data_IF_083286940270
#
_entry.id   IF_083286940270
#
_cell.length_a   1.000
_cell.length_b   1.000
_cell.length_c   1.000
_cell.angle_alpha   90.00
_cell.angle_beta   90.00
_cell.angle_gamma   90.00
#
_symmetry.space_group_name_H-M   'P 1'
#
loop_
_entity.id
_entity.type
_entity.pdbx_description
1 polymer ?
#
# COMPACT_ATOMS: atom_id res chain seq x y z
N UNK A 1 24.47 43.25 -35.76
CA UNK A 1 24.20 42.34 -35.87
C UNK A 1 23.25 41.98 -37.05
N UNK A 2 23.42 41.06 -37.97
CA UNK A 2 22.67 41.21 -39.10
C UNK A 2 21.21 40.85 -38.87
N UNK A 3 20.36 41.37 -39.92
CA UNK A 3 18.95 41.04 -40.02
C UNK A 3 18.46 39.19 -39.41
N UNK A 4 19.35 38.34 -40.23
CA UNK A 4 19.08 37.25 -40.31
C UNK A 4 19.69 36.93 -38.55
N UNK A 5 20.59 37.05 -37.91
CA UNK A 5 21.04 36.85 -36.49
C UNK A 5 19.66 37.50 -35.60
N UNK A 6 18.83 38.88 -35.44
CA UNK A 6 17.97 39.41 -35.02
C UNK A 6 16.53 38.62 -35.43
N UNK A 7 16.44 37.99 -36.26
CA UNK A 7 15.15 37.36 -36.93
C UNK A 7 15.04 35.94 -35.94
N UNK A 8 16.22 35.12 -36.26
CA UNK A 8 16.64 33.57 -35.05
C UNK A 8 16.54 34.08 -33.84
N UNK A 9 17.03 35.05 -33.25
CA UNK A 9 16.92 35.40 -31.92
C UNK A 9 15.51 35.55 -30.99
N UNK A 10 14.58 36.54 -32.43
CA UNK A 10 13.03 36.51 -31.95
C UNK A 10 12.52 34.96 -31.83
N UNK A 11 12.87 33.97 -32.86
CA UNK A 11 12.56 32.57 -33.09
C UNK A 11 12.57 32.05 -31.95
N UNK A 12 13.90 31.75 -31.56
CA UNK A 12 14.23 31.21 -30.11
C UNK A 12 13.65 31.67 -29.61
N UNK A 13 13.43 32.91 -29.01
CA UNK A 13 12.90 33.50 -27.74
C UNK A 13 11.43 32.81 -27.59
N UNK A 14 10.55 32.92 -28.84
CA UNK A 14 8.98 33.14 -29.06
C UNK A 14 9.29 31.09 -28.77
N UNK A 15 9.82 30.49 -29.37
CA UNK A 15 10.21 28.71 -29.63
C UNK A 15 10.46 28.38 -27.54
N UNK A 16 11.68 29.05 -27.29
CA UNK A 16 11.32 28.65 -25.57
C UNK A 16 10.48 29.33 -24.80
N UNK A 17 9.92 30.22 -25.07
CA UNK A 17 8.56 30.86 -24.17
C UNK A 17 7.58 29.99 -24.68
N UNK A 18 7.30 29.29 -25.90
CA UNK A 18 6.11 28.29 -26.07
C UNK A 18 6.61 27.28 -25.23
N UNK A 19 7.47 26.51 -25.64
CA UNK A 19 8.22 25.14 -25.28
C UNK A 19 8.28 25.29 -23.58
N UNK A 20 9.00 25.89 -22.98
CA UNK A 20 8.93 25.60 -21.84
C UNK A 20 8.33 25.55 -21.08
N UNK A 21 7.05 26.77 -21.18
CA UNK A 21 5.68 25.70 -20.18
C UNK A 21 5.27 24.69 -21.02
N UNK A 22 4.66 24.16 -21.71
CA UNK A 22 4.19 23.34 -22.36
C UNK A 22 4.94 21.99 -22.18
N UNK A 23 5.97 21.96 -21.46
CA UNK A 23 7.23 20.55 -21.36
C UNK A 23 6.70 20.78 -20.00
N UNK A 24 6.50 21.72 -19.19
CA UNK A 24 6.90 21.86 -18.06
C UNK A 24 4.65 21.67 -17.07
N UNK A 25 4.02 21.80 -18.08
CA UNK A 25 2.32 21.14 -17.81
C UNK A 25 2.36 20.10 -18.24
N UNK A 26 3.32 19.39 -19.51
CA UNK A 26 2.84 18.60 -19.78
C UNK A 26 3.64 17.04 -18.69
N UNK A 27 4.55 17.54 -18.46
CA UNK A 27 5.56 16.97 -17.05
C UNK A 27 4.89 16.81 -16.40
N UNK A 28 3.91 18.01 -15.42
CA UNK A 28 3.24 17.61 -14.26
C UNK A 28 2.19 16.65 -14.38
N UNK A 29 1.30 17.62 -15.83
CA UNK A 29 0.05 16.66 -15.62
C UNK A 29 0.07 14.71 -16.00
N UNK A 30 1.18 14.50 -16.89
CA UNK A 30 2.04 12.80 -16.73
C UNK A 30 2.19 12.35 -15.70
N UNK A 31 3.43 12.97 -14.63
CA UNK A 31 2.94 13.12 -13.03
C UNK A 31 2.40 12.85 -12.37
N UNK A 32 0.86 12.94 -12.62
CA UNK A 32 -0.46 13.10 -11.71
C UNK A 32 -0.37 12.03 -11.68
N UNK A 33 -0.72 11.83 -13.32
CA UNK A 33 -1.47 10.65 -13.86
C UNK A 33 -1.10 9.49 -13.56
N UNK A 34 0.84 9.09 -13.96
CA UNK A 34 1.28 8.18 -13.15
C UNK A 34 0.79 8.08 -12.07
N UNK A 35 1.12 9.29 -10.74
CA UNK A 35 1.21 8.85 -9.43
C UNK A 35 -0.78 8.11 -9.21
N UNK A 36 -1.55 8.74 -9.81
CA UNK A 36 -3.38 8.30 -9.97
C UNK A 36 -3.12 6.64 -10.67
N UNK A 37 -2.34 6.26 -11.10
CA UNK A 37 -2.84 5.09 -12.09
C UNK A 37 -1.85 4.36 -11.13
N UNK A 38 -0.82 4.33 -9.99
CA UNK A 38 -0.30 3.53 -9.35
C UNK A 38 -1.15 3.39 -8.05
N UNK A 39 -1.91 4.61 -7.69
CA UNK A 39 -2.10 4.31 -6.18
C UNK A 39 -3.99 3.72 -6.80
N UNK A 40 -4.72 3.99 -7.78
CA UNK A 40 -5.69 3.01 -8.02
C UNK A 40 -5.45 1.51 -8.30
N UNK A 41 -3.93 1.27 -8.78
CA UNK A 41 -4.00 0.01 -8.86
C UNK A 41 -3.12 -0.80 -7.25
N UNK A 42 -2.90 -0.08 -6.53
CA UNK A 42 -2.13 -0.60 -5.43
C UNK A 42 -3.62 -0.52 -4.36
N UNK A 43 -4.36 0.25 -5.01
CA UNK A 43 -5.95 -0.09 -4.11
C UNK A 43 -6.42 -1.24 -4.74
N UNK A 44 -6.56 -1.40 -5.70
CA UNK A 44 -7.03 -2.81 -6.17
C UNK A 44 -6.15 -3.68 -5.43
N UNK A 45 -5.12 -3.61 -5.56
CA UNK A 45 -4.32 -4.78 -4.60
C UNK A 45 -4.36 -4.97 -3.33
N UNK A 46 -4.64 -3.70 -2.50
CA UNK A 46 -5.19 -3.63 -1.20
C UNK A 46 -6.38 -4.50 -1.08
N UNK A 47 -7.33 -3.97 -1.98
CA UNK A 47 -8.70 -4.73 -2.10
C UNK A 47 -8.83 -6.10 -2.03
N UNK A 48 -7.68 -6.76 -3.18
CA UNK A 48 -7.30 -8.42 -3.30
C UNK A 48 -7.07 -8.79 -1.91
N UNK A 49 -6.27 -8.03 -1.30
CA UNK A 49 -5.92 -8.69 -0.35
C UNK A 49 -6.95 -8.39 1.06
N UNK A 50 -7.54 -7.59 1.90
CA UNK A 50 -8.91 -7.77 1.63
C UNK A 50 -9.73 -8.73 1.62
N UNK A 51 -10.33 -8.83 0.98
CA UNK A 51 -10.99 -10.09 0.02
C UNK A 51 -10.32 -11.04 0.20
N UNK A 52 -9.17 -11.70 0.35
CA UNK A 52 -8.83 -12.89 0.51
C UNK A 52 -8.76 -13.50 1.66
N UNK A 53 -8.64 -11.97 2.81
CA UNK A 53 -8.81 -11.90 4.54
C UNK A 53 -10.08 -12.41 4.50
N UNK A 54 -11.23 -11.56 3.97
CA UNK A 54 -12.99 -12.44 4.20
C UNK A 54 -13.38 -13.56 3.41
N UNK A 55 -12.65 -14.07 2.51
CA UNK A 55 -12.60 -15.47 2.08
C UNK A 55 -12.16 -16.13 3.18
N UNK A 56 -10.61 -15.89 3.23
CA UNK A 56 -10.28 -16.78 4.32
C UNK A 56 -11.01 -17.42 5.79
N UNK A 57 -11.43 -15.98 6.10
CA UNK A 57 -12.42 -16.25 7.21
C UNK A 57 -13.63 -16.82 7.04
N UNK A 58 -14.50 -16.16 6.10
CA UNK A 58 -15.66 -16.99 5.93
C UNK A 58 -16.04 -18.47 5.03
N UNK A 59 -14.91 -18.47 4.35
CA UNK A 59 -15.36 -19.71 3.75
C UNK A 59 -14.17 -21.24 4.20
N UNK A 60 -12.97 -20.30 4.48
CA UNK A 60 -11.76 -21.32 4.65
C UNK A 60 -12.00 -21.87 5.88
N UNK A 61 -12.07 -21.08 7.15
CA UNK A 61 -11.60 -21.20 8.41
C UNK A 61 -12.82 -22.33 8.99
N UNK A 62 -13.57 -21.87 8.51
CA UNK A 62 -15.09 -22.92 9.19
C UNK A 62 -14.63 -24.44 8.78
N UNK A 63 -14.03 -24.72 7.28
CA UNK A 63 -13.98 -25.97 6.86
C UNK A 63 -12.71 -26.57 7.77
N UNK A 64 -11.59 -25.95 8.32
CA UNK A 64 -10.49 -26.34 8.65
C UNK A 64 -10.59 -26.20 10.46
N UNK A 65 -11.59 -25.78 10.95
CA UNK A 65 -12.01 -26.05 12.01
C UNK A 65 -11.95 -27.23 13.07
N UNK A 66 -12.16 -28.67 12.59
CA UNK A 66 -12.02 -29.79 12.99
C UNK A 66 -10.21 -30.02 13.04
N UNK A 67 -9.59 -29.74 12.27
CA UNK A 67 -8.37 -29.62 12.69
C UNK A 67 -7.68 -28.78 13.18
N UNK A 68 -7.95 -27.62 13.23
CA UNK A 68 -7.32 -26.86 14.12
C UNK A 68 -7.03 -26.80 15.59
N UNK A 69 -8.25 -27.61 16.28
CA UNK A 69 -8.32 -28.29 17.53
C UNK A 69 -6.72 -29.06 17.87
N UNK A 70 -6.20 -29.95 16.86
CA UNK A 70 -5.13 -30.63 17.07
C UNK A 70 -3.91 -30.01 16.40
N UNK A 71 -3.69 -29.32 15.23
CA UNK A 71 -2.96 -28.62 14.17
C UNK A 71 -2.89 -27.28 14.12
N UNK A 72 -1.93 -26.64 14.49
CA UNK A 72 -2.36 -24.81 13.80
C UNK A 72 -1.87 -25.28 12.43
N UNK A 73 -2.68 -24.25 11.54
CA UNK A 73 -2.77 -24.52 10.19
C UNK A 73 -2.67 -22.64 10.11
N UNK A 74 -1.40 -22.06 8.88
CA UNK A 74 -1.31 -20.87 9.10
C UNK A 74 -2.16 -20.38 7.85
N UNK A 75 -2.91 -21.33 7.09
CA UNK A 75 -3.60 -20.71 5.64
C UNK A 75 -5.02 -20.85 6.35
N UNK A 76 -5.10 -21.30 7.35
CA UNK A 76 -6.71 -20.94 7.77
C UNK A 76 -6.92 -19.07 8.69
N UNK A 77 -5.08 -19.19 9.12
CA UNK A 77 -5.28 -17.44 9.59
C UNK A 77 -5.97 -16.23 7.73
N UNK A 78 -6.59 -15.52 8.50
CA UNK A 78 -6.94 -14.32 7.10
C UNK A 78 -5.59 -13.56 6.77
N UNK A 79 -4.88 -12.96 7.76
CA UNK A 79 -3.61 -12.07 7.42
C UNK A 79 -2.42 -13.03 6.75
N UNK A 80 -2.08 -14.58 7.08
CA UNK A 80 -1.35 -15.17 6.84
C UNK A 80 -1.66 -15.30 5.30
N UNK A 81 -2.70 -15.70 5.04
CA UNK A 81 -2.86 -16.33 2.91
C UNK A 81 -2.81 -14.62 2.65
N UNK A 82 -3.68 -13.50 3.06
CA UNK A 82 -3.21 -12.48 2.03
C UNK A 82 -2.08 -11.92 2.28
N UNK A 83 -0.98 -11.90 3.10
CA UNK A 83 0.31 -11.92 2.89
C UNK A 83 0.67 -12.97 2.26
N UNK A 84 0.81 -13.94 2.10
CA UNK A 84 0.95 -15.08 1.12
C UNK A 84 0.78 -14.92 -0.48
N UNK A 85 -0.57 -14.62 -0.29
CA UNK A 85 -0.86 -14.08 -1.94
C UNK A 85 -0.14 -13.36 -2.46
N UNK A 86 -0.24 -11.84 -1.73
CA UNK A 86 0.67 -10.92 -2.06
C UNK A 86 1.82 -11.13 -2.64
N UNK A 87 2.67 -12.01 -2.01
CA UNK A 87 3.97 -12.60 -1.79
C UNK A 87 4.10 -13.05 -3.46
N UNK A 88 2.98 -14.03 -3.83
CA UNK A 88 2.93 -14.56 -5.15
C UNK A 88 2.63 -13.18 -6.53
N UNK A 89 2.15 -12.31 -5.96
CA UNK A 89 1.86 -11.30 -7.04
C UNK A 89 3.19 -10.44 -7.15
N UNK A 90 3.76 -10.38 -6.18
CA UNK A 90 5.29 -9.69 -5.74
C UNK A 90 6.09 -10.46 -7.11
N UNK A 91 6.65 -11.76 -7.32
CA UNK A 91 7.32 -12.55 -8.29
C UNK A 91 6.97 -11.61 -9.52
N UNK A 92 6.03 -11.54 -10.09
CA UNK A 92 5.92 -10.88 -11.57
C UNK A 92 5.53 -9.23 -11.26
N UNK A 93 5.44 -9.01 -10.04
CA UNK A 93 5.08 -7.35 -9.73
C UNK A 93 6.14 -7.00 -8.51
N UNK A 94 7.21 -6.82 -8.34
CA UNK A 94 8.23 -6.69 -7.88
C UNK A 94 8.04 -5.23 -7.14
N UNK A 95 7.57 -4.18 -8.18
CA UNK A 95 7.53 -2.69 -7.71
C UNK A 95 6.30 -2.37 -6.20
N UNK A 96 5.69 -3.93 -6.34
CA UNK A 96 4.29 -3.44 -5.72
C UNK A 96 4.52 -4.18 -3.98
N UNK A 97 4.57 -4.07 -2.62
CA UNK A 97 4.73 -4.42 -1.37
C UNK A 97 3.05 -3.91 -0.69
N UNK A 98 2.98 -5.79 0.07
CA UNK A 98 1.93 -5.54 0.94
C UNK A 98 2.50 -5.68 2.44
N UNK A 99 1.76 -5.14 3.45
CA UNK A 99 2.48 -5.58 4.87
C UNK A 99 1.41 -5.17 5.40
N UNK A 100 1.00 -6.17 6.65
CA UNK A 100 -0.19 -5.67 7.92
C UNK A 100 0.69 -5.01 8.95
N UNK A 101 1.24 -3.91 8.51
CA UNK A 101 2.08 -3.34 9.69
C UNK A 101 1.13 -3.16 10.92
N UNK A 102 1.60 -3.58 12.38
CA UNK A 102 1.29 -3.24 13.57
C UNK A 102 2.75 -3.05 14.00
N UNK A 103 1.91 -2.34 15.69
CA UNK A 103 2.71 -1.90 16.73
C UNK A 103 3.25 -3.44 17.72
N UNK A 104 2.31 -4.16 17.48
CA UNK A 104 2.40 -5.41 18.52
C UNK A 104 1.62 -6.50 17.33
N UNK A 105 2.36 -7.17 16.53
CA UNK A 105 2.24 -8.36 16.08
C UNK A 105 2.55 -9.34 16.83
N UNK A 106 1.89 -10.35 16.74
CA UNK A 106 2.15 -11.89 16.09
C UNK A 106 3.21 -12.42 16.01
N UNK A 107 3.57 -11.82 14.59
CA UNK A 107 4.13 -12.35 13.65
C UNK A 107 5.35 -11.15 13.48
N UNK A 108 6.56 -11.36 13.58
CA UNK A 108 7.86 -10.67 13.70
C UNK A 108 7.96 -9.70 12.42
N UNK A 109 7.85 -10.40 11.47
CA UNK A 109 7.70 -9.74 9.75
C UNK A 109 7.05 -8.66 9.92
N UNK A 110 5.68 -8.40 10.57
CA UNK A 110 4.51 -7.52 10.52
C UNK A 110 4.73 -6.02 11.42
N UNK A 111 5.92 -6.35 12.56
CA UNK A 111 6.38 -5.33 13.14
C UNK A 111 6.75 -4.21 12.46
N UNK A 112 5.58 -2.58 13.00
CA UNK A 112 5.87 -1.57 12.22
C UNK A 112 7.17 -1.19 12.29
N UNK A 113 7.95 -1.01 11.31
CA UNK A 113 9.59 -0.09 11.76
C UNK A 113 8.68 1.49 11.72
N UNK A 114 9.72 2.47 12.22
CA UNK A 114 9.40 3.83 12.23
C UNK A 114 8.08 4.67 11.76
N UNK A 115 8.64 4.67 10.49
CA UNK A 115 7.29 5.78 9.31
C UNK A 115 5.92 4.85 9.44
N UNK A 116 6.09 3.39 9.26
CA UNK A 116 4.97 2.93 9.78
C UNK A 116 3.91 2.97 10.73
N UNK A 117 4.82 3.35 11.76
CA UNK A 117 4.45 3.18 13.27
C UNK A 117 3.48 4.82 13.57
N UNK A 118 3.82 6.08 12.53
CA UNK A 118 3.37 7.22 12.31
C UNK A 118 2.41 7.18 11.33
N UNK A 119 2.33 6.18 10.62
CA UNK A 119 1.04 6.19 9.50
C UNK A 119 -0.43 5.38 10.98
N UNK A 120 0.43 4.57 11.59
CA UNK A 120 -0.65 3.65 12.57
C UNK A 120 -1.20 4.42 13.53
N UNK A 121 -0.21 5.59 14.12
CA UNK A 121 -0.82 7.01 15.14
C UNK A 121 -1.62 7.36 14.43
N UNK A 122 -1.66 8.32 13.26
CA UNK A 122 -2.45 9.00 12.51
C UNK A 122 -3.83 8.51 12.41
N UNK A 123 -3.96 6.80 12.36
CA UNK A 123 -5.45 6.48 12.34
C UNK A 123 -6.24 6.01 13.78
N UNK A 124 -5.13 6.09 14.34
CA UNK A 124 -5.07 5.84 16.13
C UNK A 124 -6.00 7.27 16.41
N UNK A 125 -5.22 8.14 16.39
CA UNK A 125 -5.79 9.75 16.68
C UNK A 125 -7.04 10.13 16.14
N UNK A 126 -7.52 9.55 14.92
CA UNK A 126 -8.35 10.09 14.50
C UNK A 126 -9.09 8.59 13.83
N UNK A 127 -10.21 7.97 14.39
CA UNK A 127 -11.13 6.97 14.02
C UNK A 127 -12.12 7.40 12.93
N UNK A 128 -11.90 8.55 11.93
CA UNK A 128 -12.93 8.63 10.81
C UNK A 128 -12.32 8.53 9.74
N UNK A 129 -10.42 8.25 9.93
CA UNK A 129 -9.55 8.51 8.81
C UNK A 129 -9.80 6.98 8.38
N UNK A 130 -10.04 6.69 6.97
CA UNK A 130 -9.87 5.53 6.47
C UNK A 130 -8.84 5.03 5.91
N UNK A 131 -7.98 6.27 5.21
CA UNK A 131 -6.93 6.09 3.94
C UNK A 131 -5.92 7.12 4.13
N UNK A 132 -4.50 6.65 4.30
CA UNK A 132 -3.54 8.08 4.27
C UNK A 132 -2.33 7.60 3.03
N UNK A 133 -2.41 8.67 2.06
CA UNK A 133 -1.56 8.43 0.85
C UNK A 133 -0.48 9.22 1.28
N UNK A 134 1.01 8.65 0.56
CA UNK A 134 1.76 9.14 1.41
C UNK A 134 3.57 9.01 0.18
N UNK A 135 4.31 9.77 0.14
CA UNK A 135 5.55 9.56 -0.61
C UNK A 135 6.39 9.47 0.73
N UNK A 136 7.27 7.85 0.24
CA UNK A 136 8.60 8.17 1.02
C UNK A 136 9.96 7.91 0.31
N UNK A 137 10.82 8.30 0.60
CA UNK A 137 12.49 8.46 0.09
C UNK A 137 12.92 6.69 0.90
N UNK A 138 13.38 5.95 0.44
CA UNK A 138 13.35 4.70 0.55
C UNK A 138 14.98 4.20 -0.04
N UNK A 139 15.59 3.02 0.93
CA UNK A 139 16.40 2.57 -0.06
C UNK A 139 16.99 2.39 -1.82
N UNK A 140 15.65 2.23 -1.84
CA UNK A 140 15.26 2.02 -3.52
C UNK A 140 14.70 3.31 -4.23
N UNK A 141 15.30 4.11 -3.74
CA UNK A 141 14.33 5.78 -4.07
C UNK A 141 12.95 5.77 -3.78
N UNK A 142 12.41 6.90 -4.03
CA UNK A 142 11.04 7.36 -3.65
C UNK A 142 9.49 6.03 -4.13
N UNK A 143 9.37 6.14 -2.99
CA UNK A 143 8.04 5.28 -3.17
C UNK A 143 6.98 5.77 -2.61
N UNK A 144 5.41 5.51 -3.50
CA UNK A 144 4.21 5.88 -2.63
C UNK A 144 3.74 4.77 -1.99
N UNK A 145 3.27 5.11 -0.87
CA UNK A 145 2.25 4.02 0.11
C UNK A 145 0.87 4.56 0.31
N UNK A 146 -0.13 2.98 0.29
CA UNK A 146 -1.59 3.38 0.66
C UNK A 146 -1.33 2.92 1.84
N UNK A 147 -2.07 3.28 2.78
CA UNK A 147 -2.38 2.79 4.24
C UNK A 147 -3.71 2.76 4.43
N UNK A 148 -4.43 1.60 4.83
CA UNK A 148 -5.59 1.52 6.15
C UNK A 148 -5.42 1.31 6.72
N UNK A 149 -6.50 1.45 7.97
CA UNK A 149 -5.96 0.97 8.98
C UNK A 149 -6.84 -0.36 9.61
N UNK A 150 -6.30 -1.42 9.82
CA UNK A 150 -6.94 -2.59 10.66
C UNK A 150 -7.85 -2.09 11.70
N UNK A 151 -8.97 -2.70 11.40
CA UNK A 151 -9.87 -2.26 12.87
C UNK A 151 -10.63 -3.47 13.04
N UNK A 152 -10.50 -4.56 14.55
CA UNK A 152 -11.06 -5.04 14.88
C UNK A 152 -12.65 -4.95 15.37
N UNK A 153 -13.32 -5.18 14.33
CA UNK A 153 -15.32 -4.92 14.47
C UNK A 153 -15.74 -6.30 14.39
N UNK A 154 -15.44 -7.74 14.52
CA UNK A 154 -15.55 -8.80 14.60
C UNK A 154 -15.20 -8.91 16.02
N UNK A 155 -16.06 -10.07 17.08
CA UNK A 155 -15.36 -10.60 18.17
C UNK A 155 -14.67 -11.46 18.12
N UNK A 156 -14.63 -12.32 17.05
CA UNK A 156 -14.48 -13.56 16.72
C UNK A 156 -12.93 -13.81 16.44
N UNK A 157 -11.95 -12.49 15.93
CA UNK A 157 -11.12 -12.12 16.43
C UNK A 157 -9.86 -12.36 17.79
N UNK A 158 -10.88 -11.73 18.45
CA UNK A 158 -10.44 -12.34 20.26
C UNK A 158 -10.27 -13.72 20.36
N UNK A 159 -10.62 -14.62 19.48
CA UNK A 159 -10.31 -15.81 19.67
C UNK A 159 -8.78 -16.59 19.53
N UNK A 160 -8.05 -15.45 19.05
CA UNK A 160 -6.82 -15.82 18.59
C UNK A 160 -5.79 -14.65 18.95
N UNK A 161 -6.45 -13.34 19.10
CA UNK A 161 -5.87 -12.08 19.95
C UNK A 161 -5.81 -11.36 21.02
N UNK A 162 -6.29 -12.28 22.10
CA UNK A 162 -6.56 -11.90 23.34
C UNK A 162 -5.41 -12.07 24.33
N UNK A 163 -4.72 -12.59 24.68
CA UNK A 163 -3.35 -12.88 25.72
C UNK A 163 -2.73 -13.60 25.28
N UNK A 164 -1.16 -13.96 25.38
CA UNK A 164 -0.60 -14.87 25.43
C UNK A 164 -0.88 -16.33 26.17
N UNK A 165 -1.20 -16.27 26.49
CA UNK A 165 -1.86 -17.91 27.71
C UNK A 165 -3.23 -17.80 27.21
N UNK A 166 -3.98 -17.29 26.46
CA UNK A 166 -5.06 -17.78 25.78
C UNK A 166 -5.20 -18.28 24.06
N UNK A 167 -4.17 -17.32 23.47
CA UNK A 167 -4.39 -17.49 22.03
C UNK A 167 -3.43 -18.32 21.22
N UNK A 168 -4.09 -19.47 20.67
CA UNK A 168 -3.34 -21.14 20.34
C UNK A 168 -2.11 -20.53 19.29
#
# INVERSE_FOLDING_TARGET
MSLFAKFNLILLAVFTAALVPATFFARSAMERNAQQQVLENAGILMQTALATRTYTSKQISPLLKPMLAENFIPQSVPAYSATEIFNYVRESHPEYSYKEATLNPTNPRDRAVDWEADVIHAFRDNAELKEIVGQRDGALGRSLYLGRPIRITDPACLSCHTSPETSP
#
